data_IF_629044945534
#
_entry.id   IF_629044945534
#
_cell.length_a   1.000
_cell.length_b   1.000
_cell.length_c   1.000
_cell.angle_alpha   90.00
_cell.angle_beta   90.00
_cell.angle_gamma   90.00
#
_symmetry.space_group_name_H-M   'P 1'
#
loop_
_entity.id
_entity.type
_entity.pdbx_description
1 polymer ?
#
# COMPACT_ATOMS: atom_id res chain seq x y z
N UNK A 1 -0.35 34.50 -41.75
CA UNK A 1 -0.56 34.49 -40.83
C UNK A 1 -1.27 33.22 -39.90
N UNK A 2 -0.47 32.00 -38.97
CA UNK A 2 -0.93 30.55 -38.53
C UNK A 2 0.25 29.42 -39.49
N UNK A 3 1.17 28.97 -39.53
CA UNK A 3 1.96 27.57 -39.18
C UNK A 3 2.34 27.50 -37.61
N UNK A 4 1.66 28.07 -36.46
CA UNK A 4 2.51 27.98 -35.55
C UNK A 4 1.70 27.05 -33.98
N UNK A 5 0.60 26.61 -34.52
CA UNK A 5 -0.48 26.40 -34.01
C UNK A 5 -0.11 24.70 -33.56
N UNK A 6 0.13 23.94 -34.78
CA UNK A 6 0.51 22.15 -34.79
C UNK A 6 1.43 21.65 -33.72
N UNK A 7 2.95 22.78 -33.37
CA UNK A 7 3.58 21.77 -32.83
C UNK A 7 3.35 21.74 -31.60
N UNK A 8 2.15 22.75 -30.62
CA UNK A 8 2.02 22.75 -29.18
C UNK A 8 1.25 21.66 -28.89
N UNK A 9 0.83 21.27 -29.65
CA UNK A 9 -0.20 19.85 -28.76
C UNK A 9 0.32 18.05 -28.92
N UNK A 10 1.58 18.45 -29.81
CA UNK A 10 2.24 17.28 -30.46
C UNK A 10 3.32 16.87 -29.54
N UNK A 11 4.08 18.21 -28.75
CA UNK A 11 4.82 18.28 -27.84
C UNK A 11 4.79 17.25 -26.33
N UNK A 12 3.44 17.39 -25.63
CA UNK A 12 3.10 17.42 -24.24
C UNK A 12 2.40 15.56 -24.65
N UNK A 13 1.62 15.18 -25.63
CA UNK A 13 1.56 13.60 -25.57
C UNK A 13 2.87 13.17 -26.24
N UNK A 14 3.97 13.41 -27.08
CA UNK A 14 5.21 12.50 -26.99
C UNK A 14 6.22 12.28 -25.88
N UNK A 15 6.21 13.62 -24.49
CA UNK A 15 6.70 13.53 -23.71
C UNK A 15 5.92 12.59 -22.49
N UNK A 16 4.41 12.65 -22.75
CA UNK A 16 3.55 11.98 -21.58
C UNK A 16 4.01 10.02 -22.05
N UNK A 17 4.27 9.69 -23.43
CA UNK A 17 4.75 8.58 -23.91
C UNK A 17 6.03 8.30 -23.42
N UNK A 18 6.52 9.24 -23.60
CA UNK A 18 8.50 8.88 -23.30
C UNK A 18 8.61 8.43 -21.65
N UNK A 19 7.47 9.74 -20.65
CA UNK A 19 7.58 9.40 -19.40
C UNK A 19 7.30 8.13 -19.03
N UNK A 20 6.08 7.49 -19.57
CA UNK A 20 5.62 6.46 -19.71
C UNK A 20 6.26 5.70 -19.92
N UNK A 21 7.11 4.98 -20.86
CA UNK A 21 8.21 4.33 -21.39
C UNK A 21 9.11 4.20 -20.62
N UNK A 22 9.55 5.55 -19.99
CA UNK A 22 10.53 5.49 -19.08
C UNK A 22 10.38 4.78 -17.24
N UNK A 23 8.36 5.02 -17.09
CA UNK A 23 8.44 4.25 -15.83
C UNK A 23 8.13 2.81 -16.15
N UNK A 24 7.96 2.27 -17.33
CA UNK A 24 8.17 1.26 -17.73
C UNK A 24 9.54 0.44 -17.86
N UNK A 25 10.14 1.13 -18.42
CA UNK A 25 11.94 0.66 -18.40
C UNK A 25 12.46 0.67 -16.83
N UNK A 26 12.06 1.43 -15.68
CA UNK A 26 12.63 1.39 -14.39
C UNK A 26 11.71 0.40 -13.68
N UNK A 27 10.42 -0.54 -13.94
CA UNK A 27 10.62 -1.37 -13.20
C UNK A 27 11.05 -2.80 -13.09
N UNK A 28 12.23 -3.04 -12.70
CA UNK A 28 12.59 -4.17 -12.56
C UNK A 28 11.57 -5.44 -12.58
N UNK A 29 10.75 -5.16 -11.98
CA UNK A 29 9.86 -6.31 -11.79
C UNK A 29 9.04 -6.63 -13.26
N UNK A 30 8.42 -5.77 -14.23
CA UNK A 30 7.93 -5.89 -15.29
C UNK A 30 9.20 -6.61 -16.20
N UNK A 31 10.06 -6.01 -16.15
CA UNK A 31 11.27 -6.84 -17.38
C UNK A 31 11.47 -8.51 -17.29
N UNK A 32 11.26 -8.68 -15.60
CA UNK A 32 11.45 -10.20 -14.81
C UNK A 32 10.15 -10.70 -15.97
N UNK A 33 9.30 -10.45 -15.37
CA UNK A 33 7.73 -10.96 -16.19
C UNK A 33 7.84 -11.33 -17.64
N UNK A 34 8.33 -10.23 -18.29
CA UNK A 34 8.54 -9.94 -19.99
C UNK A 34 9.23 -11.40 -20.34
N UNK A 35 10.54 -11.38 -19.32
CA UNK A 35 11.49 -12.71 -19.51
C UNK A 35 11.13 -13.41 -19.68
N UNK A 36 10.30 -13.85 -18.59
CA UNK A 36 9.53 -15.21 -18.31
C UNK A 36 8.97 -15.71 -19.22
N UNK A 37 7.97 -14.86 -19.70
CA UNK A 37 6.89 -14.88 -21.00
C UNK A 37 7.91 -15.18 -22.26
N UNK A 38 8.80 -14.64 -22.52
CA UNK A 38 9.47 -15.17 -23.38
C UNK A 38 10.12 -16.29 -23.83
N UNK A 39 10.64 -16.56 -22.25
CA UNK A 39 11.31 -18.04 -22.24
C UNK A 39 9.73 -19.13 -22.64
N UNK A 40 8.70 -18.92 -22.14
CA UNK A 40 7.33 -19.73 -22.23
C UNK A 40 7.04 -20.02 -23.60
N UNK A 41 7.46 -18.37 -24.57
CA UNK A 41 6.88 -18.64 -25.66
C UNK A 41 7.70 -19.22 -26.32
N UNK A 42 9.18 -18.93 -26.24
CA UNK A 42 9.77 -19.86 -27.28
C UNK A 42 11.28 -20.52 -26.42
N UNK A 43 10.40 -22.17 -26.52
CA UNK A 43 11.25 -23.30 -25.54
C UNK A 43 13.08 -23.16 -25.98
N UNK A 44 13.17 -22.47 -27.09
CA UNK A 44 14.48 -23.13 -27.31
C UNK A 44 15.52 -21.65 -26.71
N UNK A 45 14.96 -20.56 -26.02
CA UNK A 45 15.86 -19.92 -25.43
C UNK A 45 16.07 -19.79 -24.15
N UNK A 46 17.67 -20.10 -24.11
CA UNK A 46 18.43 -20.25 -22.79
C UNK A 46 18.01 -19.09 -22.01
N UNK A 47 17.66 -19.43 -20.42
CA UNK A 47 17.46 -18.62 -19.10
C UNK A 47 18.49 -17.63 -19.24
N UNK A 48 19.86 -17.81 -19.64
CA UNK A 48 21.41 -17.15 -19.83
C UNK A 48 20.65 -16.03 -20.69
N UNK A 49 20.33 -16.79 -22.05
CA UNK A 49 19.71 -15.47 -22.92
C UNK A 49 18.94 -14.44 -22.98
N UNK A 50 17.76 -15.03 -22.21
CA UNK A 50 16.87 -14.05 -21.29
C UNK A 50 17.38 -13.10 -21.01
N UNK A 51 18.01 -13.82 -19.67
CA UNK A 51 18.45 -12.71 -18.90
C UNK A 51 19.47 -11.79 -19.39
N UNK A 52 20.19 -11.97 -20.55
CA UNK A 52 21.14 -10.94 -21.43
C UNK A 52 20.02 -9.84 -21.93
N UNK A 53 19.37 -10.81 -22.87
CA UNK A 53 18.08 -10.25 -23.76
C UNK A 53 17.85 -8.75 -22.75
N UNK A 54 17.25 -9.02 -21.45
CA UNK A 54 16.25 -7.99 -20.92
C UNK A 54 17.00 -7.70 -19.96
N UNK A 55 18.30 -7.76 -19.99
CA UNK A 55 19.35 -6.86 -19.00
C UNK A 55 19.28 -7.36 -17.49
N UNK A 56 18.74 -8.83 -16.91
CA UNK A 56 18.40 -8.63 -15.86
C UNK A 56 19.57 -10.03 -15.39
N UNK A 57 19.89 -9.99 -13.83
CA UNK A 57 20.81 -10.73 -13.06
C UNK A 57 20.34 -12.07 -13.28
N UNK A 58 20.77 -12.90 -14.10
CA UNK A 58 20.54 -14.43 -14.27
C UNK A 58 19.59 -15.68 -13.33
N UNK A 59 20.43 -15.11 -11.69
CA UNK A 59 20.29 -15.52 -10.19
C UNK A 59 18.73 -15.13 -10.16
N UNK A 60 18.12 -13.47 -10.64
CA UNK A 60 16.71 -12.95 -10.20
C UNK A 60 16.03 -13.66 -10.97
N UNK A 61 16.15 -13.73 -12.46
CA UNK A 61 15.32 -14.77 -13.34
C UNK A 61 14.73 -16.20 -12.56
N UNK A 62 15.76 -16.93 -12.13
CA UNK A 62 16.07 -18.30 -12.02
C UNK A 62 14.93 -18.27 -10.82
N UNK A 63 15.04 -17.16 -9.81
CA UNK A 63 14.56 -17.26 -8.77
C UNK A 63 13.22 -16.94 -8.73
N UNK A 64 12.77 -15.99 -10.18
CA UNK A 64 11.56 -15.70 -10.16
C UNK A 64 10.82 -16.84 -10.66
N UNK A 65 11.25 -17.54 -11.48
CA UNK A 65 10.67 -18.76 -12.57
C UNK A 65 10.86 -19.69 -11.26
N UNK A 66 11.37 -20.06 -10.21
CA UNK A 66 11.19 -20.85 -8.93
C UNK A 66 10.35 -20.43 -7.97
N UNK A 67 9.17 -18.97 -8.13
CA UNK A 67 7.81 -18.37 -7.86
C UNK A 67 8.41 -17.84 -6.60
N UNK A 68 9.55 -17.35 -6.52
CA UNK A 68 10.13 -16.71 -5.25
C UNK A 68 9.20 -15.32 -5.67
N UNK A 69 8.84 -14.49 -4.57
CA UNK A 69 8.15 -13.13 -5.02
C UNK A 69 8.91 -11.79 -4.74
N UNK A 70 8.75 -11.12 -5.27
CA UNK A 70 9.68 -9.58 -5.03
C UNK A 70 9.66 -9.17 -3.65
N UNK A 71 10.99 -8.95 -2.65
CA UNK A 71 11.04 -8.51 -1.52
C UNK A 71 9.94 -7.06 -1.08
N UNK A 72 9.61 -6.21 -2.02
CA UNK A 72 8.22 -5.61 -1.62
C UNK A 72 6.67 -6.22 -1.43
N UNK A 73 6.60 -7.68 -2.24
CA UNK A 73 5.44 -8.16 -1.45
C UNK A 73 5.63 -8.69 -0.27
N UNK A 74 6.94 -8.97 -0.16
CA UNK A 74 7.60 -9.76 1.63
C UNK A 74 7.24 -8.77 3.02
N UNK A 75 6.23 -9.30 3.66
CA UNK A 75 5.86 -8.79 4.47
C UNK A 75 6.75 -9.64 5.65
N UNK A 76 7.38 -8.45 6.67
CA UNK A 76 8.42 -8.51 7.59
C UNK A 76 7.71 -9.67 8.72
N UNK A 77 8.61 -10.38 9.29
CA UNK A 77 8.00 -11.31 10.25
C UNK A 77 7.84 -10.41 11.55
N UNK A 78 8.30 -9.05 11.68
CA UNK A 78 7.67 -8.44 13.10
C UNK A 78 6.42 -7.71 12.97
N UNK A 79 5.56 -8.01 11.94
CA UNK A 79 3.76 -7.98 11.47
C UNK A 79 3.23 -8.77 13.10
N UNK A 80 2.70 -8.56 13.74
CA UNK A 80 2.15 -9.38 14.86
C UNK A 80 0.67 -9.62 14.62
N UNK A 81 0.01 -9.07 13.67
CA UNK A 81 -1.29 -8.64 13.11
C UNK A 81 -0.79 -9.35 11.70
N UNK A 82 -2.21 -9.97 11.24
CA UNK A 82 -2.36 -10.49 9.78
C UNK A 82 -2.86 -9.40 8.93
N UNK A 83 -3.05 -9.49 8.06
CA UNK A 83 -3.30 -8.41 7.02
C UNK A 83 -4.94 -8.24 7.17
N UNK A 84 -5.55 -9.08 7.27
CA UNK A 84 -7.32 -9.32 7.78
C UNK A 84 -7.40 -8.33 8.72
N UNK A 85 -6.37 -8.68 9.93
CA UNK A 85 -6.78 -7.96 11.40
C UNK A 85 -5.92 -6.79 11.16
N UNK A 86 -5.32 -6.08 10.68
CA UNK A 86 -4.83 -4.73 10.15
C UNK A 86 -5.82 -4.22 9.60
N UNK A 87 -6.72 -4.87 9.12
CA UNK A 87 -7.46 -3.89 7.67
C UNK A 87 -9.33 -4.12 9.31
N UNK A 88 -9.39 -5.02 9.53
CA UNK A 88 -10.24 -5.07 10.29
C UNK A 88 -10.04 -3.74 11.23
N UNK A 89 -8.90 -3.38 12.11
CA UNK A 89 -8.37 -2.26 12.89
C UNK A 89 -8.53 -1.39 12.21
N UNK A 90 -8.26 -1.03 10.91
CA UNK A 90 -8.23 0.49 10.10
C UNK A 90 -10.02 0.51 9.84
N UNK A 91 -10.83 -0.42 10.09
CA UNK A 91 -12.01 -0.05 9.16
C UNK A 91 -12.56 0.60 10.61
N UNK A 92 -12.19 -0.33 11.87
CA UNK A 92 -12.37 0.63 13.64
C UNK A 92 -12.44 1.88 13.39
N UNK A 93 -10.88 1.67 13.35
CA UNK A 93 -10.38 3.65 13.18
C UNK A 93 -11.31 4.26 12.65
N UNK A 94 -11.85 4.36 11.36
CA UNK A 94 -12.65 5.40 10.29
C UNK A 94 -14.00 5.08 11.27
N UNK A 95 -14.57 4.10 11.40
CA UNK A 95 -15.56 4.20 11.76
C UNK A 95 -15.92 5.22 12.83
N UNK A 96 -14.87 5.25 14.12
CA UNK A 96 -15.01 5.86 14.86
C UNK A 96 -14.60 7.39 14.52
N UNK A 97 -13.63 7.78 13.78
CA UNK A 97 -13.89 9.33 13.21
C UNK A 97 -14.55 9.55 12.65
N UNK A 98 -15.94 9.02 11.67
CA UNK A 98 -16.92 8.73 11.33
C UNK A 98 -18.16 9.22 12.01
N UNK A 99 -18.07 8.48 13.51
CA UNK A 99 -19.32 8.66 14.41
C UNK A 99 -18.41 10.21 15.26
N UNK A 100 -17.60 10.57 14.19
CA UNK A 100 -16.79 11.58 15.76
C UNK A 100 -16.52 12.06 16.90
N UNK A 101 -16.13 10.48 17.04
CA UNK A 101 -14.82 10.25 17.93
C UNK A 101 -13.38 9.91 17.31
N UNK A 102 -12.55 10.93 18.13
CA UNK A 102 -11.30 11.51 17.66
C UNK A 102 -10.25 9.88 18.28
N UNK A 103 -10.05 8.51 17.99
CA UNK A 103 -9.93 7.59 17.89
C UNK A 103 -8.63 8.08 19.01
N UNK A 104 -7.85 7.80 19.61
CA UNK A 104 -6.48 7.43 20.65
C UNK A 104 -5.64 6.56 20.05
N UNK A 105 -4.63 6.92 20.75
CA UNK A 105 -3.60 5.94 20.33
C UNK A 105 -3.36 4.34 21.02
N UNK A 106 -3.80 5.05 22.37
CA UNK A 106 -4.30 4.13 23.67
C UNK A 106 -5.45 3.35 22.79
N UNK A 107 -6.54 3.20 22.44
CA UNK A 107 -7.74 2.87 21.85
C UNK A 107 -7.12 1.43 20.96
N UNK A 108 -6.45 2.05 19.74
CA UNK A 108 -5.76 1.45 18.92
C UNK A 108 -4.77 0.34 19.38
N UNK A 109 -4.35 0.32 20.27
CA UNK A 109 -3.22 -0.56 21.05
C UNK A 109 -4.16 -1.42 21.70
N UNK A 110 -5.39 -1.00 22.18
CA UNK A 110 -6.39 -2.02 23.32
C UNK A 110 -7.25 -2.73 22.39
N UNK A 111 -7.35 -2.27 20.90
CA UNK A 111 -8.15 -2.73 19.68
C UNK A 111 -6.89 -4.12 19.41
N UNK A 112 -6.44 -3.75 19.07
CA UNK A 112 -4.92 -4.84 18.33
C UNK A 112 -4.93 -5.64 19.46
N UNK A 113 -4.39 -5.72 21.47
CA UNK A 113 -4.17 -5.98 21.98
C UNK A 113 -5.47 -7.16 21.99
N UNK A 114 -6.81 -7.08 22.10
CA UNK A 114 -7.74 -7.39 22.03
C UNK A 114 -8.04 -8.49 20.51
N UNK A 115 -7.57 -8.28 19.43
CA UNK A 115 -7.74 -9.32 18.55
C UNK A 115 -6.31 -10.19 18.95
N UNK A 116 -5.12 -9.92 19.34
CA UNK A 116 -4.09 -10.88 19.48
C UNK A 116 -4.49 -11.72 20.61
N UNK A 117 -5.34 -11.25 21.07
CA UNK A 117 -5.65 -12.18 22.82
C UNK A 117 -6.62 -13.38 22.51
N UNK A 118 -7.46 -12.79 21.47
CA UNK A 118 -8.67 -13.84 20.82
C UNK A 118 -7.59 -14.96 20.18
N UNK A 119 -6.58 -14.85 20.02
CA UNK A 119 -5.64 -16.14 19.53
C UNK A 119 -4.87 -16.73 20.06
N UNK A 120 -4.35 -16.15 21.08
CA UNK A 120 -3.25 -16.58 22.32
C UNK A 120 -2.11 -15.68 21.84
N UNK A 121 -1.87 -15.14 20.85
CA UNK A 121 -1.03 -14.15 21.15
C UNK A 121 0.00 -13.17 22.02
N UNK A 122 1.44 -12.74 21.58
CA UNK A 122 1.69 -12.22 22.74
C UNK A 122 1.29 -10.43 22.35
N UNK A 123 1.04 -9.56 23.59
CA UNK A 123 0.75 -8.39 22.98
C UNK A 123 1.74 -7.16 22.39
N UNK A 124 0.98 -6.50 21.76
CA UNK A 124 1.69 -5.45 21.07
C UNK A 124 3.09 -4.93 21.74
N UNK A 125 3.60 -4.54 21.33
CA UNK A 125 5.22 -3.30 22.02
C UNK A 125 4.27 -2.25 22.06
N UNK A 126 5.06 -1.65 23.10
CA UNK A 126 4.63 0.47 22.95
C UNK A 126 4.15 1.42 22.13
N UNK A 127 5.77 1.23 20.75
CA UNK A 127 5.58 2.27 19.80
C UNK A 127 4.84 1.23 18.56
N UNK A 128 4.14 0.27 18.79
CA UNK A 128 3.89 -0.55 18.01
C UNK A 128 2.35 0.23 17.29
N UNK A 129 1.41 0.99 18.39
CA UNK A 129 0.70 1.82 17.96
C UNK A 129 1.18 3.09 17.00
N UNK A 130 1.82 3.87 17.45
CA UNK A 130 2.61 4.93 16.97
C UNK A 130 3.10 4.41 15.34
N UNK A 131 3.54 3.40 15.29
CA UNK A 131 4.76 2.79 14.23
C UNK A 131 3.88 2.67 12.88
N UNK A 132 1.93 1.79 13.34
CA UNK A 132 1.45 1.25 13.09
C UNK A 132 0.77 2.99 12.33
N UNK A 133 -0.07 3.79 12.79
CA UNK A 133 -0.61 4.95 12.67
C UNK A 133 0.41 5.57 10.89
N UNK A 134 1.63 5.48 11.60
CA UNK A 134 3.09 6.08 10.25
C UNK A 134 2.59 5.39 9.06
N UNK A 135 2.53 4.24 8.90
CA UNK A 135 2.67 3.31 7.97
C UNK A 135 0.93 3.56 6.80
N UNK A 136 -0.22 4.07 7.67
CA UNK A 136 -1.37 4.33 7.09
C UNK A 136 -1.64 6.23 6.87
N UNK A 137 -1.10 6.49 5.91
CA UNK A 137 -1.20 7.75 5.58
C UNK A 137 -3.01 8.31 5.62
N UNK A 138 -4.15 7.20 5.01
CA UNK A 138 -5.45 7.53 5.77
C UNK A 138 -5.70 7.75 7.10
N UNK A 139 -4.90 6.91 7.70
CA UNK A 139 -5.41 7.04 9.08
C UNK A 139 -4.86 8.54 9.91
N UNK A 140 -4.04 9.75 8.99
CA UNK A 140 -3.65 10.84 9.92
C UNK A 140 -4.17 11.95 9.91
N UNK A 141 -5.69 11.68 9.14
CA UNK A 141 -6.45 13.05 9.25
C UNK A 141 -7.41 12.45 10.48
N UNK A 142 -8.00 11.15 10.80
CA UNK A 142 -8.66 10.94 11.97
C UNK A 142 -8.29 11.51 13.71
N UNK A 143 -6.81 11.30 13.72
CA UNK A 143 -6.27 11.87 14.82
C UNK A 143 -5.98 13.03 15.03
N UNK A 144 -6.16 14.45 13.74
CA UNK A 144 -5.74 15.29 13.52
C UNK A 144 -7.51 16.64 13.88
N UNK A 145 -8.51 15.65 13.73
CA UNK A 145 -9.80 16.30 14.47
C UNK A 145 -9.88 16.57 15.34
N UNK A 146 -9.85 17.60 15.02
CA UNK A 146 -9.78 18.16 17.20
C UNK A 146 -11.29 17.98 17.45
N UNK A 147 -11.95 17.13 18.44
CA UNK A 147 -13.26 17.22 18.89
C UNK A 147 -14.02 18.28 19.17
N UNK A 148 -15.23 18.82 18.37
CA UNK A 148 -16.07 19.79 18.51
C UNK A 148 -16.82 18.96 19.39
N UNK A 149 -16.68 19.42 20.48
CA UNK A 149 -17.22 19.03 21.87
C UNK A 149 -18.41 19.80 22.03
N UNK A 150 -19.03 21.10 21.34
CA UNK A 150 -20.17 21.54 21.14
C UNK A 150 -20.84 20.95 20.49
N UNK A 151 -20.33 20.24 19.30
CA UNK A 151 -21.69 19.45 18.14
C UNK A 151 -21.98 18.45 18.54
N UNK A 152 -21.27 17.44 19.58
CA UNK A 152 -21.83 16.70 20.46
C UNK A 152 -22.77 16.83 21.38
N UNK A 153 -22.82 17.53 22.02
CA UNK A 153 -23.93 17.94 23.14
C UNK A 153 -25.30 17.96 22.38
N UNK A 154 -24.91 18.90 21.22
CA UNK A 154 -26.27 19.30 20.23
C UNK A 154 -27.02 17.88 19.94
N UNK A 155 -26.55 16.97 19.77
CA UNK A 155 -26.93 15.46 19.45
C UNK A 155 -27.33 14.71 20.02
N UNK A 156 -26.80 14.50 21.33
CA UNK A 156 -27.42 13.45 22.41
C UNK A 156 -28.52 14.37 23.17
N UNK A 157 -28.51 15.61 23.62
CA UNK A 157 -29.53 16.27 23.80
C UNK A 157 -30.94 16.09 23.42
N UNK A 158 -30.79 15.22 22.47
CA UNK A 158 -32.57 14.94 21.66
C UNK A 158 -33.37 14.21 21.78
N UNK A 159 -32.17 12.94 22.56
CA UNK A 159 -32.61 11.60 22.95
C UNK A 159 -32.72 11.27 24.60
N UNK A 160 -32.65 12.36 25.29
CA UNK A 160 -32.93 12.50 26.87
C UNK A 160 -34.35 12.88 27.28
N UNK A 161 -34.84 13.05 26.39
CA UNK A 161 -36.67 13.63 26.89
C UNK A 161 -36.96 12.70 26.55
N UNK A 162 -37.35 11.25 27.06
CA UNK A 162 -38.11 10.34 27.03
C UNK A 162 -38.48 9.59 28.02
#
# INVERSE_FOLDING_TARGET
MCTTFTSIIIFPLQYAIYQQSIMQSNNKEAQILLAIEAIRKDKKLSIRKAAKLYNISHTTLIRRMNGLTPRTEFRPKSHNLTDLEEEVLIQYILDMDERGFSPRISDVEDMANYILETRGAKKVGKLWAYRFMKRYTELKTCFNCVYDFQRALCKDSELIER
#
